data_IF_554478666405
#
_entry.id   IF_554478666405
#
_cell.length_a   1.000
_cell.length_b   1.000
_cell.length_c   1.000
_cell.angle_alpha   90.00
_cell.angle_beta   90.00
_cell.angle_gamma   90.00
#
_symmetry.space_group_name_H-M   'P 1'
#
loop_
_entity.id
_entity.type
_entity.pdbx_description
1 polymer ?
#
# COMPACT_ATOMS: atom_id res chain seq x y z
N UNK A 1 -35.50 -30.77 19.09
CA UNK A 1 -34.24 -31.33 18.76
C UNK A 1 -34.37 -32.14 17.44
N UNK A 2 -34.48 -31.41 16.44
CA UNK A 2 -34.81 -32.31 14.96
C UNK A 2 -33.77 -32.98 14.52
N UNK A 3 -33.75 -34.38 14.14
CA UNK A 3 -33.34 -35.28 13.80
C UNK A 3 -32.85 -35.22 12.54
N UNK A 4 -33.03 -34.31 11.67
CA UNK A 4 -32.93 -33.72 10.38
C UNK A 4 -31.23 -33.13 10.46
N UNK A 5 -31.52 -32.21 11.76
CA UNK A 5 -30.20 -31.53 12.23
C UNK A 5 -28.36 -32.12 11.91
N UNK A 6 -28.94 -33.78 12.87
CA UNK A 6 -27.89 -34.61 13.01
C UNK A 6 -27.00 -35.06 12.29
N UNK A 7 -27.66 -35.36 10.88
CA UNK A 7 -27.17 -36.09 9.66
C UNK A 7 -26.81 -34.99 8.51
N UNK A 8 -27.14 -34.12 8.70
CA UNK A 8 -26.39 -32.60 8.14
C UNK A 8 -24.73 -32.30 8.79
N UNK A 9 -24.66 -32.31 9.95
CA UNK A 9 -23.33 -31.44 10.03
C UNK A 9 -22.28 -32.62 9.77
N UNK A 10 -22.53 -33.65 9.63
CA UNK A 10 -20.93 -34.26 9.42
C UNK A 10 -20.98 -33.95 7.95
N UNK A 11 -22.01 -34.19 7.25
CA UNK A 11 -22.01 -34.19 5.69
C UNK A 11 -21.02 -32.51 5.13
N UNK A 12 -21.61 -31.72 5.85
CA UNK A 12 -20.76 -30.63 5.67
C UNK A 12 -19.09 -30.66 6.08
N UNK A 13 -19.02 -31.04 6.90
CA UNK A 13 -17.52 -31.59 8.11
C UNK A 13 -16.60 -32.43 6.42
N UNK A 14 -17.24 -33.81 5.85
CA UNK A 14 -16.84 -34.56 4.81
C UNK A 14 -16.35 -33.55 3.55
N UNK A 15 -17.69 -32.45 3.46
CA UNK A 15 -17.18 -31.93 2.22
C UNK A 15 -16.63 -30.52 2.06
N UNK A 16 -15.97 -30.44 3.43
CA UNK A 16 -14.75 -28.97 3.44
C UNK A 16 -13.70 -29.27 3.24
N UNK A 17 -13.39 -30.78 4.23
CA UNK A 17 -12.32 -31.41 4.15
C UNK A 17 -11.61 -32.39 2.37
N UNK A 18 -12.46 -32.31 1.49
CA UNK A 18 -12.43 -32.57 -0.09
C UNK A 18 -11.72 -31.49 -0.48
N UNK A 19 -11.74 -30.11 -0.35
CA UNK A 19 -11.31 -29.04 -1.07
C UNK A 19 -9.37 -29.22 -0.11
N UNK A 20 -9.02 -29.52 0.21
CA UNK A 20 -7.99 -29.91 1.11
C UNK A 20 -6.90 -30.19 0.18
N UNK A 21 -7.13 -30.84 -0.98
CA UNK A 21 -6.20 -31.60 -2.28
C UNK A 21 -5.37 -30.49 -2.89
N UNK A 22 -4.04 -29.62 -2.47
CA UNK A 22 -2.86 -29.44 -2.90
C UNK A 22 -3.21 -28.88 -4.77
N UNK A 23 -2.31 -28.06 -4.67
CA UNK A 23 -1.30 -27.63 -5.76
C UNK A 23 -0.48 -26.48 -5.28
N UNK A 24 0.81 -26.75 -5.03
CA UNK A 24 2.11 -26.34 -5.14
C UNK A 24 2.81 -26.67 -6.23
N UNK A 25 3.92 -25.38 -6.28
CA UNK A 25 4.89 -25.22 -7.44
C UNK A 25 4.30 -25.37 -8.59
N UNK A 26 4.67 -24.29 -9.79
CA UNK A 26 5.68 -23.47 -9.70
C UNK A 26 5.51 -22.51 -11.32
N UNK A 27 5.94 -21.29 -11.34
CA UNK A 27 6.34 -20.61 -12.46
C UNK A 27 5.90 -19.14 -12.06
N UNK A 28 7.73 -18.43 -12.17
CA UNK A 28 7.75 -17.30 -12.33
C UNK A 28 8.25 -17.20 -14.20
N UNK A 29 7.42 -16.30 -15.01
CA UNK A 29 8.18 -16.54 -16.70
C UNK A 29 8.60 -14.56 -16.22
N UNK A 30 9.85 -14.76 -16.06
CA UNK A 30 10.67 -13.91 -16.36
C UNK A 30 10.57 -13.75 -17.98
N UNK A 31 10.03 -12.51 -18.50
CA UNK A 31 10.05 -11.88 -19.61
C UNK A 31 11.08 -10.93 -19.03
N UNK A 32 12.27 -10.80 -19.55
CA UNK A 32 13.61 -9.68 -19.92
C UNK A 32 13.72 -9.27 -20.88
N UNK A 33 13.43 -8.77 -21.70
CA UNK A 33 14.04 -7.95 -23.01
C UNK A 33 13.94 -6.07 -23.23
N UNK A 34 14.40 -5.40 -22.61
CA UNK A 34 15.34 -4.90 -23.82
C UNK A 34 15.34 -3.82 -24.55
N UNK A 35 15.76 -2.44 -23.85
CA UNK A 35 16.14 -1.10 -24.52
C UNK A 35 14.97 -0.34 -25.83
N UNK A 36 14.83 1.00 -26.19
CA UNK A 36 15.66 1.88 -25.77
C UNK A 36 14.78 3.07 -26.51
N UNK A 37 15.30 4.56 -25.76
CA UNK A 37 14.20 5.63 -26.43
C UNK A 37 14.33 6.62 -25.56
N UNK A 38 15.05 7.57 -25.91
CA UNK A 38 15.89 8.90 -25.37
C UNK A 38 14.33 9.78 -25.57
N UNK A 39 13.62 10.78 -24.63
CA UNK A 39 13.35 12.14 -24.78
C UNK A 39 14.09 13.01 -24.23
N UNK A 40 14.62 12.83 -25.12
CA UNK A 40 15.97 14.48 -24.93
C UNK A 40 15.05 16.01 -24.87
N UNK A 41 14.57 16.48 -23.26
CA UNK A 41 14.32 17.47 -22.87
C UNK A 41 15.83 18.45 -22.63
N UNK A 42 15.85 19.28 -23.27
CA UNK A 42 17.44 20.34 -23.48
C UNK A 42 16.83 21.22 -22.40
N UNK A 43 17.80 21.38 -21.05
CA UNK A 43 18.19 22.75 -20.73
C UNK A 43 19.65 22.67 -20.78
N UNK A 44 20.02 23.48 -21.44
CA UNK A 44 21.46 23.91 -21.19
C UNK A 44 21.85 24.06 -20.16
N UNK A 45 23.13 23.56 -20.05
CA UNK A 45 24.58 23.60 -19.10
C UNK A 45 25.87 23.95 -19.69
N UNK A 46 26.64 24.87 -20.33
CA UNK A 46 27.85 24.66 -20.66
C UNK A 46 28.28 24.05 -20.02
N UNK A 47 29.68 23.23 -19.84
CA UNK A 47 30.84 23.00 -18.68
C UNK A 47 31.35 24.12 -19.42
N UNK A 48 31.67 24.91 -18.51
CA UNK A 48 33.19 25.58 -18.64
C UNK A 48 33.70 25.12 -17.16
N UNK A 49 34.83 24.85 -17.20
CA UNK A 49 35.87 24.79 -15.94
C UNK A 49 36.26 25.40 -15.33
N UNK A 50 35.49 26.47 -14.38
CA UNK A 50 35.92 27.41 -13.15
C UNK A 50 36.67 26.98 -11.43
N UNK A 51 37.91 27.82 -11.92
CA UNK A 51 37.94 28.10 -10.20
C UNK A 51 37.20 28.78 -9.85
N UNK A 52 35.98 28.81 -9.39
CA UNK A 52 35.20 29.66 -9.07
C UNK A 52 34.13 28.89 -7.79
N UNK A 53 33.62 29.41 -6.95
CA UNK A 53 32.55 28.68 -5.81
C UNK A 53 31.47 28.09 -6.45
N UNK A 54 31.58 26.87 -6.46
CA UNK A 54 30.19 25.69 -7.22
C UNK A 54 29.36 25.49 -5.81
N UNK A 55 28.28 25.82 -5.83
CA UNK A 55 27.43 25.80 -4.19
C UNK A 55 27.00 24.56 -4.98
N UNK A 56 27.59 23.17 -4.71
CA UNK A 56 27.38 21.87 -4.59
C UNK A 56 26.28 21.59 -3.46
N UNK A 57 24.88 22.21 -3.63
CA UNK A 57 23.69 21.26 -3.14
C UNK A 57 24.46 19.92 -2.88
N UNK A 58 24.40 19.19 -1.86
CA UNK A 58 24.53 18.12 -1.49
C UNK A 58 22.80 18.29 -1.53
N UNK A 59 22.11 17.57 -2.72
CA UNK A 59 20.84 17.17 -2.41
C UNK A 59 20.25 15.78 -1.68
N UNK A 60 20.95 16.12 0.48
CA UNK A 60 20.57 15.28 0.91
C UNK A 60 19.02 15.65 0.95
N UNK A 61 18.44 14.59 0.32
CA UNK A 61 16.84 14.80 -0.15
C UNK A 61 16.46 14.06 0.97
N UNK A 62 16.38 14.78 2.71
CA UNK A 62 15.64 13.60 3.51
C UNK A 62 14.23 13.49 3.53
N UNK A 63 13.92 12.39 2.50
CA UNK A 63 12.36 12.09 2.21
C UNK A 63 12.71 10.54 2.47
N UNK A 64 11.44 10.22 2.87
CA UNK A 64 11.61 8.64 3.71
C UNK A 64 11.90 8.06 3.11
N UNK A 65 12.01 7.80 2.14
CA UNK A 65 12.11 6.62 1.52
C UNK A 65 14.15 6.58 1.56
N UNK A 66 15.07 7.76 1.58
CA UNK A 66 16.14 7.82 2.57
C UNK A 66 16.27 7.51 3.26
N UNK A 67 15.46 8.20 4.66
CA UNK A 67 15.49 7.82 5.81
C UNK A 67 13.88 7.48 6.19
N UNK A 68 13.74 6.70 6.31
CA UNK A 68 12.17 5.77 7.19
C UNK A 68 12.37 7.01 8.71
N UNK A 69 13.22 7.04 9.87
CA UNK A 69 13.03 8.08 10.80
C UNK A 69 12.00 8.75 10.82
N UNK A 70 11.69 9.25 9.80
CA UNK A 70 11.07 10.83 9.89
C UNK A 70 9.52 10.94 9.87
N UNK A 71 9.53 9.06 9.47
CA UNK A 71 7.63 9.06 9.80
C UNK A 71 7.17 9.09 11.15
N UNK A 72 8.49 8.44 11.94
CA UNK A 72 8.19 7.85 13.74
C UNK A 72 8.11 9.43 14.26
N UNK A 73 8.42 10.68 13.61
CA UNK A 73 8.55 11.92 14.78
C UNK A 73 7.52 12.13 14.79
N UNK A 74 6.90 13.06 15.84
CA UNK A 74 5.82 13.67 16.09
C UNK A 74 5.79 15.03 15.47
N UNK A 75 3.94 14.38 15.05
CA UNK A 75 3.40 15.57 13.83
C UNK A 75 3.98 15.11 12.78
N UNK A 76 4.62 14.03 12.14
CA UNK A 76 4.26 13.49 10.81
C UNK A 76 3.14 13.14 10.69
N UNK A 77 2.91 13.21 9.13
CA UNK A 77 1.20 12.56 9.06
C UNK A 77 1.08 10.96 9.17
N UNK A 78 2.15 10.35 9.47
CA UNK A 78 1.59 8.74 9.85
C UNK A 78 2.93 7.89 9.49
N UNK A 79 3.33 6.76 10.03
CA UNK A 79 4.35 5.75 9.96
C UNK A 79 4.83 5.39 8.60
N UNK A 80 3.79 5.67 7.60
CA UNK A 80 4.29 4.72 6.51
C UNK A 80 4.63 6.00 5.47
N UNK A 81 5.63 5.21 4.89
CA UNK A 81 6.53 5.86 3.42
C UNK A 81 5.78 5.42 2.69
N UNK A 82 5.03 6.46 1.60
CA UNK A 82 4.68 6.29 0.51
C UNK A 82 4.68 7.29 -0.52
N UNK A 83 5.66 7.28 -1.34
CA UNK A 83 6.13 8.03 -2.73
C UNK A 83 6.68 8.72 -1.91
N UNK A 84 7.88 8.84 -0.82
CA UNK A 84 8.16 9.89 -0.43
C UNK A 84 8.19 10.19 0.50
N UNK A 85 6.73 10.22 0.59
CA UNK A 85 5.64 10.95 2.02
C UNK A 85 5.21 9.98 2.87
N UNK A 86 5.24 10.58 3.88
CA UNK A 86 4.80 9.90 5.35
C UNK A 86 3.53 9.98 5.28
N UNK A 87 2.85 9.02 5.45
CA UNK A 87 0.93 8.64 5.46
C UNK A 87 0.12 7.72 6.58
N UNK A 88 -0.55 8.57 7.19
CA UNK A 88 -1.55 7.42 8.03
C UNK A 88 -2.23 6.05 6.98
N UNK A 89 -1.55 4.93 7.00
CA UNK A 89 -2.67 3.78 6.36
C UNK A 89 -3.76 3.45 6.72
N UNK A 90 -4.22 3.91 8.14
CA UNK A 90 -5.50 3.41 8.95
C UNK A 90 -6.56 5.06 8.39
N UNK A 91 -6.23 5.57 8.01
CA UNK A 91 -7.28 7.06 7.57
C UNK A 91 -6.81 7.51 6.33
N UNK A 92 -6.01 7.50 5.73
CA UNK A 92 -5.64 7.99 4.47
C UNK A 92 -6.28 6.80 3.27
N UNK A 93 -7.65 7.37 2.84
CA UNK A 93 -8.13 6.77 2.15
C UNK A 93 -7.65 6.42 0.29
N UNK A 94 -6.75 7.17 0.03
CA UNK A 94 -5.91 6.78 -1.21
C UNK A 94 -4.65 5.73 -0.75
N UNK A 95 -4.41 5.40 0.14
CA UNK A 95 -3.22 4.30 1.15
C UNK A 95 -3.81 3.63 2.56
N UNK A 96 -5.19 3.21 2.03
CA UNK A 96 -5.88 2.70 2.99
C UNK A 96 -5.39 1.23 3.30
N UNK A 97 -4.76 0.83 4.14
CA UNK A 97 -3.84 -0.80 5.33
C UNK A 97 -2.85 -0.81 3.71
N UNK A 98 -2.60 -0.04 3.05
CA UNK A 98 -1.06 0.05 2.48
C UNK A 98 -0.98 0.93 1.40
N UNK A 99 0.00 1.53 0.41
CA UNK A 99 0.93 2.52 -0.22
C UNK A 99 -0.26 1.82 -1.25
N UNK A 100 -0.80 3.18 -2.02
CA UNK A 100 -1.27 2.64 -3.62
C UNK A 100 -2.65 2.07 -3.24
N UNK A 101 -3.21 1.84 -2.36
CA UNK A 101 -4.20 1.33 -2.17
C UNK A 101 -5.67 2.29 -1.53
N UNK A 102 -6.42 2.77 -3.02
CA UNK A 102 -7.38 3.62 -2.90
C UNK A 102 -8.87 2.85 -2.77
N UNK A 103 -9.80 3.04 -1.83
CA UNK A 103 -10.88 3.25 -1.83
C UNK A 103 -11.39 3.68 -2.43
N UNK A 104 -12.81 2.78 -2.92
CA UNK A 104 -13.59 2.77 -3.82
C UNK A 104 -14.06 4.39 -3.68
N UNK A 105 -15.24 4.81 -4.93
CA UNK A 105 -15.98 6.39 -4.41
C UNK A 105 -16.62 6.83 -3.47
N UNK A 106 -17.06 5.63 -2.92
CA UNK A 106 -18.47 5.88 -1.59
C UNK A 106 -17.36 5.23 -0.48
N UNK A 107 -16.48 4.83 -0.19
CA UNK A 107 -16.00 4.21 0.54
C UNK A 107 -14.82 5.15 1.02
N UNK A 108 -14.88 5.15 2.50
CA UNK A 108 -13.75 5.49 3.66
C UNK A 108 -12.25 4.63 4.04
N UNK A 109 -11.58 5.33 4.44
CA UNK A 109 -10.60 4.40 4.85
C UNK A 109 -10.92 4.25 6.86
N UNK A 110 -11.11 3.07 7.25
CA UNK A 110 -11.28 2.85 8.71
C UNK A 110 -10.70 2.03 9.28
N UNK A 111 -9.95 2.35 10.27
CA UNK A 111 -8.49 1.31 10.61
C UNK A 111 -7.82 0.60 9.92
N UNK A 112 -7.44 0.95 8.15
CA UNK A 112 -7.17 0.30 7.34
C UNK A 112 -7.87 -0.20 6.67
N UNK A 113 -8.90 -0.24 6.44
CA UNK A 113 -9.83 -0.96 5.94
C UNK A 113 -10.83 -0.01 5.26
N UNK A 114 -11.18 -0.52 3.92
CA UNK A 114 -12.31 0.18 3.01
C UNK A 114 -13.77 -0.15 3.33
N UNK A 115 -14.66 0.68 4.16
CA UNK A 115 -15.70 0.67 4.48
C UNK A 115 -16.67 1.51 3.64
N UNK A 116 -17.87 1.14 3.84
CA UNK A 116 -19.05 2.29 3.07
C UNK A 116 -19.43 3.29 3.77
N UNK A 117 -19.20 5.15 3.03
CA UNK A 117 -19.06 5.97 3.98
C UNK A 117 -20.45 5.99 5.20
N UNK A 118 -21.50 5.55 4.79
CA UNK A 118 -22.63 5.21 5.46
C UNK A 118 -22.62 5.37 6.46
N UNK A 119 -21.85 3.79 6.93
CA UNK A 119 -21.20 2.89 8.34
C UNK A 119 -20.21 4.13 9.16
N UNK A 120 -19.74 4.96 8.47
CA UNK A 120 -18.81 5.74 9.36
C UNK A 120 -18.26 5.45 10.14
N UNK A 121 -17.44 5.76 11.06
CA UNK A 121 -16.40 5.56 11.83
C UNK A 121 -15.95 5.96 13.19
N UNK A 122 -16.09 5.02 13.99
CA UNK A 122 -15.91 5.38 15.66
C UNK A 122 -14.46 5.92 15.79
N UNK A 123 -14.49 6.66 16.97
CA UNK A 123 -13.01 6.90 17.54
C UNK A 123 -12.19 6.32 17.79
N UNK A 124 -12.39 4.41 17.99
CA UNK A 124 -11.72 3.84 17.97
C UNK A 124 -11.42 3.01 16.35
N UNK A 125 -12.13 3.35 15.65
CA UNK A 125 -11.79 2.61 14.15
C UNK A 125 -12.39 1.84 13.65
N UNK A 126 -13.81 1.28 14.72
CA UNK A 126 -14.52 0.30 14.32
C UNK A 126 -15.61 1.19 12.93
N UNK A 127 -16.07 -0.02 12.26
CA UNK A 127 -17.10 0.36 11.24
C UNK A 127 -18.45 0.03 12.15
N UNK A 128 -19.49 1.45 11.99
CA UNK A 128 -20.25 0.91 12.59
C UNK A 128 -21.29 0.58 11.75
N UNK A 129 -21.82 -0.63 12.28
CA UNK A 129 -22.86 -1.61 11.56
C UNK A 129 -24.00 -0.28 11.77
N UNK A 130 -24.59 0.28 10.91
CA UNK A 130 -26.13 0.88 10.84
C UNK A 130 -26.91 -0.25 10.96
#
# INVERSE_FOLDING_TARGET
MNPSKKTLLPLIIALSLLMAHATAASGHEEEDEEEEGEEKEMIEAGSTSFRGFGSFLPQNKHTCKRDPSICFVKGSPGPFCCKKVCVDVKVDRRNCGGCKNKCKKKDICCSGRCVFAYMGCDPAGLALQA
#
